data_IF_635209704902
#
_entry.id   IF_635209704902
#
_cell.length_a   1.000
_cell.length_b   1.000
_cell.length_c   1.000
_cell.angle_alpha   90.00
_cell.angle_beta   90.00
_cell.angle_gamma   90.00
#
_symmetry.space_group_name_H-M   'P 1'
#
loop_
_entity.id
_entity.type
_entity.pdbx_description
1 polymer ?
#
# COMPACT_ATOMS: atom_id res chain seq x y z
N UNK A 1 11.18 -4.18 -31.14
CA UNK A 1 10.94 -4.14 -30.63
C UNK A 1 11.48 -4.80 -29.78
N UNK A 2 11.68 -5.13 -29.13
CA UNK A 2 11.85 -5.16 -27.94
C UNK A 2 11.79 -4.88 -27.11
N UNK A 3 12.03 -4.77 -27.02
CA UNK A 3 12.50 -4.14 -26.68
C UNK A 3 11.24 -4.43 -25.17
N UNK A 4 10.56 -4.17 -25.38
CA UNK A 4 9.68 -4.34 -24.15
C UNK A 4 9.83 -5.42 -23.05
N UNK A 5 10.68 -6.05 -22.88
CA UNK A 5 10.83 -6.93 -21.80
C UNK A 5 11.72 -6.00 -20.64
N UNK A 6 12.14 -4.97 -20.95
CA UNK A 6 12.17 -3.74 -19.83
C UNK A 6 11.58 -3.57 -18.87
N UNK A 7 10.19 -3.60 -19.28
CA UNK A 7 9.38 -3.27 -18.17
C UNK A 7 9.52 -3.95 -16.95
N UNK A 8 10.23 -5.25 -17.43
CA UNK A 8 10.25 -5.88 -16.06
C UNK A 8 10.79 -5.49 -14.72
N UNK A 9 11.85 -4.37 -14.92
CA UNK A 9 12.64 -4.09 -14.24
C UNK A 9 11.60 -3.07 -13.01
N UNK A 10 10.50 -2.86 -14.03
CA UNK A 10 9.58 -2.02 -12.89
C UNK A 10 8.40 -2.71 -12.18
N UNK A 11 8.66 -4.21 -12.03
CA UNK A 11 7.83 -4.47 -11.36
C UNK A 11 7.48 -4.32 -9.64
N UNK A 12 6.67 -4.21 -9.59
CA UNK A 12 5.81 -4.07 -7.84
C UNK A 12 6.49 -5.21 -6.76
N UNK A 13 6.91 -5.09 -5.93
CA UNK A 13 7.04 -6.05 -4.82
C UNK A 13 5.92 -6.80 -4.73
N UNK A 14 5.70 -7.67 -4.53
CA UNK A 14 5.15 -9.19 -3.93
C UNK A 14 5.02 -9.49 -2.85
N UNK A 15 3.91 -9.87 -1.95
CA UNK A 15 3.87 -9.93 -0.50
C UNK A 15 5.16 -10.90 -0.26
N UNK A 16 5.40 -11.86 -0.20
CA UNK A 16 6.88 -12.29 -0.28
C UNK A 16 7.78 -11.54 -0.39
N UNK A 17 8.13 -11.11 -1.26
CA UNK A 17 9.26 -9.70 -1.44
C UNK A 17 9.39 -8.83 -0.61
N UNK A 18 8.02 -7.99 0.20
CA UNK A 18 8.14 -7.29 0.67
C UNK A 18 8.31 -7.70 2.07
N UNK A 19 8.15 -8.81 2.87
CA UNK A 19 8.30 -9.22 4.02
C UNK A 19 9.54 -9.52 4.18
N UNK A 20 10.36 -10.25 2.97
CA UNK A 20 11.85 -10.31 2.92
C UNK A 20 12.82 -9.26 3.15
N UNK A 21 12.44 -8.74 2.53
CA UNK A 21 13.16 -7.52 1.95
C UNK A 21 12.52 -5.80 2.35
N UNK A 22 12.15 -5.92 3.50
CA UNK A 22 11.01 -4.68 3.87
C UNK A 22 11.90 -3.42 4.70
N UNK A 23 13.03 -3.54 4.87
CA UNK A 23 14.33 -3.10 5.23
C UNK A 23 14.81 -1.98 4.12
N UNK A 24 15.10 -2.54 3.00
CA UNK A 24 16.01 -1.32 2.01
C UNK A 24 14.86 0.03 1.99
N UNK A 25 16.46 1.05 1.24
CA UNK A 25 15.39 2.21 1.01
C UNK A 25 14.76 1.86 -0.25
N UNK A 26 14.79 1.38 -1.02
CA UNK A 26 14.06 0.70 -2.61
C UNK A 26 12.62 0.32 -1.79
N UNK A 27 12.42 -0.41 -0.59
CA UNK A 27 11.13 -0.61 -0.52
C UNK A 27 10.11 0.18 0.28
N UNK A 28 10.95 1.55 1.07
CA UNK A 28 10.73 2.26 1.19
C UNK A 28 10.36 3.60 0.52
N UNK A 29 10.88 3.64 -0.44
CA UNK A 29 10.09 4.35 -1.43
C UNK A 29 9.07 3.98 -2.31
N UNK A 30 8.95 2.94 -2.51
CA UNK A 30 7.69 1.87 -3.20
C UNK A 30 6.86 2.75 -2.43
N UNK A 31 6.65 2.00 -0.71
CA UNK A 31 5.91 2.56 0.13
C UNK A 31 5.18 4.13 0.55
N UNK A 32 6.37 5.04 0.12
CA UNK A 32 5.92 5.59 -0.07
C UNK A 32 4.91 6.96 -0.86
N UNK A 33 5.40 6.05 -2.44
CA UNK A 33 4.86 6.23 -3.46
C UNK A 33 3.05 5.49 -3.57
N UNK A 34 2.76 4.58 -2.65
CA UNK A 34 1.89 4.01 -2.37
C UNK A 34 0.69 5.07 -1.65
N UNK A 35 1.79 4.96 -0.30
CA UNK A 35 0.74 6.06 0.42
C UNK A 35 0.41 7.40 -0.42
N UNK A 36 1.10 8.00 -0.74
CA UNK A 36 0.99 8.86 -1.59
C UNK A 36 -0.01 9.07 -2.74
N UNK A 37 -0.05 7.91 -3.51
CA UNK A 37 -1.17 7.58 -4.24
C UNK A 37 -2.65 7.24 -4.09
N UNK A 38 -2.15 6.51 -2.87
CA UNK A 38 -3.44 6.29 -2.19
C UNK A 38 -4.19 7.86 -1.59
N UNK A 39 -3.82 8.88 -1.31
CA UNK A 39 -4.32 9.81 -0.56
C UNK A 39 -4.73 10.55 -1.67
N UNK A 40 -4.00 10.82 -2.65
CA UNK A 40 -4.28 11.34 -3.94
C UNK A 40 -5.75 10.89 -4.52
N UNK A 41 -5.68 9.87 -4.91
CA UNK A 41 -7.14 9.09 -4.70
C UNK A 41 -8.36 9.30 -4.32
N UNK A 42 -7.76 9.46 -2.71
CA UNK A 42 -8.95 9.36 -2.15
C UNK A 42 -9.23 11.23 -2.14
N UNK A 43 -8.31 12.08 -2.43
CA UNK A 43 -9.16 13.24 -2.34
C UNK A 43 -9.36 13.43 -3.85
N UNK A 44 -9.18 13.31 -4.97
CA UNK A 44 -10.00 13.03 -5.72
C UNK A 44 -11.33 12.43 -6.06
N UNK A 45 -11.57 11.71 -5.30
CA UNK A 45 -12.71 10.38 -5.06
C UNK A 45 -13.81 11.64 -4.30
N UNK A 46 -13.69 11.89 -3.24
CA UNK A 46 -14.29 13.35 -2.43
C UNK A 46 -14.48 14.42 -3.29
N UNK A 47 -13.51 15.24 -3.66
CA UNK A 47 -13.83 16.36 -4.81
C UNK A 47 -14.96 16.17 -6.10
N UNK A 48 -14.56 14.93 -6.48
CA UNK A 48 -15.39 14.67 -7.58
C UNK A 48 -16.84 14.13 -7.31
N UNK A 49 -16.80 13.39 -6.28
CA UNK A 49 -17.64 12.28 -6.00
C UNK A 49 -18.52 12.78 -4.38
N UNK A 50 -18.11 13.59 -3.87
CA UNK A 50 -18.24 13.62 -2.14
C UNK A 50 -17.78 12.65 -1.32
N UNK A 51 -17.27 11.62 -1.91
CA UNK A 51 -16.87 10.28 -1.19
C UNK A 51 -15.92 10.17 -0.93
N UNK A 52 -15.04 10.08 0.34
CA UNK A 52 -14.14 9.51 1.05
C UNK A 52 -13.73 8.22 0.98
N UNK A 53 -12.82 7.40 1.22
CA UNK A 53 -12.75 5.84 0.89
C UNK A 53 -12.00 5.65 2.47
N UNK A 54 -11.51 6.95 2.57
CA UNK A 54 -11.31 6.73 3.99
C UNK A 54 -10.90 7.78 4.91
N UNK A 55 -10.83 7.76 6.24
CA UNK A 55 -10.95 9.52 6.33
C UNK A 55 -10.01 9.74 7.74
N UNK A 56 -8.46 9.54 7.13
CA UNK A 56 -7.53 9.98 8.11
C UNK A 56 -7.02 11.47 7.77
N UNK A 57 -7.00 11.64 9.26
CA UNK A 57 -7.45 13.19 9.35
C UNK A 57 -5.67 13.97 8.81
N UNK A 58 -5.78 15.03 8.06
CA UNK A 58 -5.37 15.69 7.07
C UNK A 58 -3.83 16.30 8.28
N UNK A 59 -3.62 16.39 9.42
CA UNK A 59 -2.61 16.60 10.24
C UNK A 59 -1.83 15.67 10.79
N UNK A 60 -2.49 14.15 10.10
CA UNK A 60 -1.40 13.27 10.41
C UNK A 60 -0.64 12.82 9.18
N UNK A 61 0.84 12.70 9.76
CA UNK A 61 1.93 12.20 8.51
C UNK A 61 2.50 11.18 9.29
N UNK A 62 1.84 9.85 8.95
CA UNK A 62 2.68 8.63 9.26
C UNK A 62 4.17 8.43 8.82
N UNK A 63 4.74 8.53 9.93
CA UNK A 63 6.11 8.19 9.52
C UNK A 63 6.33 6.17 8.73
N UNK A 64 7.34 6.18 7.71
CA UNK A 64 7.32 4.90 7.22
C UNK A 64 7.15 3.84 8.43
N UNK A 65 7.67 3.86 9.58
CA UNK A 65 7.63 2.89 10.34
C UNK A 65 6.26 2.60 10.30
N UNK A 66 6.05 3.29 10.87
CA UNK A 66 4.27 3.40 11.03
C UNK A 66 3.64 2.97 10.19
N UNK A 67 3.96 3.25 9.10
CA UNK A 67 2.68 2.96 8.03
C UNK A 67 3.27 1.60 7.59
N UNK A 68 4.37 0.86 7.71
CA UNK A 68 4.81 -0.29 7.47
C UNK A 68 4.02 -1.25 8.63
N UNK A 69 4.26 -0.50 10.22
CA UNK A 69 3.43 -1.47 11.06
C UNK A 69 1.88 -1.91 10.47
N UNK A 70 0.99 -1.02 10.33
CA UNK A 70 0.27 -0.76 9.41
C UNK A 70 -0.23 -1.91 8.84
N UNK A 71 0.64 -2.10 7.54
CA UNK A 71 0.80 -2.89 6.38
C UNK A 71 1.04 -4.47 7.47
N UNK A 72 2.22 -4.25 8.32
CA UNK A 72 2.43 -5.52 8.41
C UNK A 72 1.24 -6.22 9.15
N UNK A 73 0.22 -5.45 10.18
CA UNK A 73 -0.65 -5.83 10.93
C UNK A 73 -1.93 -6.63 10.46
N UNK A 74 -2.33 -5.72 8.77
CA UNK A 74 -2.99 -6.21 8.03
C UNK A 74 -2.63 -7.25 7.39
N UNK A 75 -1.92 -8.22 7.12
CA UNK A 75 -1.15 -8.86 6.56
C UNK A 75 -1.52 -9.89 7.48
N UNK A 76 -1.01 -9.89 8.91
CA UNK A 76 -1.30 -10.86 9.80
C UNK A 76 -3.07 -11.35 10.09
N UNK A 77 -3.33 -10.18 10.20
CA UNK A 77 -5.57 -10.26 10.18
C UNK A 77 -5.65 -10.81 9.13
N UNK A 78 -5.35 -10.99 7.90
CA UNK A 78 -5.95 -12.09 7.00
C UNK A 78 -4.84 -12.97 6.47
N UNK A 79 -3.90 -13.36 6.90
CA UNK A 79 -2.78 -14.35 6.91
C UNK A 79 -3.28 -14.96 5.85
N UNK A 80 -3.98 -16.15 6.01
CA UNK A 80 -4.75 -16.80 4.95
C UNK A 80 -4.30 -16.68 3.54
N UNK A 81 -5.15 -15.24 3.76
CA UNK A 81 -5.20 -14.48 2.11
C UNK A 81 -3.65 -14.31 1.63
N UNK A 82 -3.31 -13.93 1.98
CA UNK A 82 -1.94 -13.17 2.13
C UNK A 82 -0.91 -14.27 1.67
N UNK A 83 -1.21 -15.23 2.07
CA UNK A 83 -0.14 -16.59 2.27
C UNK A 83 -0.38 -17.41 1.13
N UNK A 84 -1.83 -17.28 0.16
CA UNK A 84 -2.19 -17.89 -0.39
C UNK A 84 -1.55 -17.44 -1.61
N UNK A 85 -1.59 -15.66 -1.79
CA UNK A 85 -1.16 -15.01 -2.68
C UNK A 85 0.00 -14.41 -2.61
N UNK A 86 0.72 -15.20 -1.78
CA UNK A 86 2.35 -14.35 -1.59
C UNK A 86 2.85 -13.99 -2.85
N UNK A 87 2.68 -14.65 -4.04
CA UNK A 87 3.33 -14.64 -5.08
C UNK A 87 2.92 -12.99 -5.74
N UNK A 88 2.13 -12.50 -5.19
CA UNK A 88 1.11 -11.47 -5.67
C UNK A 88 1.67 -9.82 -5.67
N UNK A 89 1.67 -8.99 -6.32
CA UNK A 89 1.74 -7.85 -6.00
C UNK A 89 1.10 -6.77 -5.44
N UNK A 90 0.44 -7.85 -4.26
CA UNK A 90 -0.70 -7.20 -3.43
C UNK A 90 -0.13 -5.98 -2.34
N UNK A 91 1.19 -5.42 -1.92
CA UNK A 91 1.22 -4.75 -0.88
C UNK A 91 0.19 -3.34 -0.49
N UNK A 92 -0.20 -2.72 -2.20
CA UNK A 92 -1.26 -1.76 -2.15
C UNK A 92 -2.35 -2.12 -1.67
N UNK A 93 -2.57 -3.71 -1.99
CA UNK A 93 -3.75 -3.82 -1.39
C UNK A 93 -4.21 -3.44 0.20
N UNK A 94 -2.73 -4.43 0.72
CA UNK A 94 -2.73 -4.45 2.48
C UNK A 94 -2.85 -2.89 2.61
N UNK A 95 -1.88 -2.52 2.08
CA UNK A 95 -1.58 -0.32 2.44
C UNK A 95 -3.67 0.06 2.58
N UNK A 96 -4.32 -0.33 1.58
CA UNK A 96 -5.72 0.07 1.35
C UNK A 96 -6.47 -0.68 2.57
N UNK A 97 -6.06 -1.71 2.49
CA UNK A 97 -7.07 -2.21 4.11
C UNK A 97 -6.49 -1.77 4.93
N UNK A 98 -5.36 -1.80 5.23
CA UNK A 98 -4.93 -0.80 6.53
C UNK A 98 -5.47 0.22 6.94
N UNK A 99 -5.81 1.02 6.03
CA UNK A 99 -6.07 2.77 5.86
C UNK A 99 -7.63 2.60 6.47
N UNK A 100 -8.29 1.97 5.54
CA UNK A 100 -9.70 1.27 5.60
C UNK A 100 -10.57 0.89 7.41
N UNK A 101 -9.06 0.18 7.57
CA UNK A 101 -9.37 -0.42 9.31
C UNK A 101 -9.07 0.64 10.28
N UNK A 102 -7.93 1.43 10.04
CA UNK A 102 -7.50 2.29 11.31
C UNK A 102 -8.27 3.63 11.16
N UNK A 103 -8.91 3.67 9.34
CA UNK A 103 -9.60 5.45 9.11
C UNK A 103 -10.54 4.90 9.05
N UNK A 104 -11.47 4.56 9.56
CA UNK A 104 -12.56 4.69 8.63
C UNK A 104 -13.08 5.80 9.31
N UNK A 105 -14.23 6.16 7.56
CA UNK A 105 -15.07 6.85 7.89
C UNK A 105 -16.50 6.61 8.31
N UNK A 106 -17.30 7.38 8.93
CA UNK A 106 -18.52 7.16 10.21
C UNK A 106 -19.38 7.25 8.78
#
# INVERSE_FOLDING_TARGET
ILLTNHVQSQEMPTIKEYKDNKQTSKHNQFIYGLENGLEWANDESFRKHGVQIFCKPSDIVLPINETKKLINEQLEIDSAFYRKYQDAPLVGLALKNAYLQNFPCD
#
